data_IF_284407717369
#
_entry.id   IF_284407717369
#
_cell.length_a   1.000
_cell.length_b   1.000
_cell.length_c   1.000
_cell.angle_alpha   90.00
_cell.angle_beta   90.00
_cell.angle_gamma   90.00
#
_symmetry.space_group_name_H-M   'P 1'
#
loop_
_entity.id
_entity.type
_entity.pdbx_description
1 polymer ?
#
# COMPACT_ATOMS: atom_id res chain seq x y z
N UNK A 1 16.75 12.41 15.86
CA UNK A 1 16.95 13.45 16.33
C UNK A 1 16.66 14.56 15.60
N UNK A 2 15.24 14.95 15.06
CA UNK A 2 14.98 16.38 14.37
C UNK A 2 15.71 16.58 13.25
N UNK A 3 14.89 16.95 12.11
CA UNK A 3 14.78 16.83 10.50
C UNK A 3 15.54 19.04 10.72
N UNK A 4 15.66 19.04 9.36
CA UNK A 4 15.77 21.03 9.06
C UNK A 4 17.03 21.26 8.44
N UNK A 5 17.16 21.41 7.29
CA UNK A 5 17.52 22.58 6.61
C UNK A 5 16.84 22.12 4.83
N UNK A 6 15.74 21.86 4.68
CA UNK A 6 15.83 22.00 3.02
C UNK A 6 16.34 23.35 2.33
N UNK A 7 17.62 23.29 1.54
CA UNK A 7 17.98 24.34 1.05
C UNK A 7 17.37 24.21 -0.36
N UNK A 8 16.46 25.67 -0.06
CA UNK A 8 15.69 25.86 -1.07
C UNK A 8 16.60 26.93 -1.71
N UNK A 9 17.76 26.30 -3.13
CA UNK A 9 18.28 26.97 -4.15
C UNK A 9 17.59 28.30 -4.45
N UNK A 10 17.86 29.42 -4.88
CA UNK A 10 16.98 30.06 -5.48
C UNK A 10 17.97 29.86 -7.07
N UNK A 11 17.77 29.48 -8.07
CA UNK A 11 17.96 29.43 -9.01
C UNK A 11 17.40 30.37 -10.06
N UNK A 12 18.08 31.90 -10.61
CA UNK A 12 17.56 32.68 -11.87
C UNK A 12 18.02 32.30 -13.16
N UNK A 13 16.73 32.01 -13.70
CA UNK A 13 16.87 31.65 -15.88
C UNK A 13 17.62 33.23 -15.84
N UNK A 14 17.64 32.63 -17.03
CA UNK A 14 18.16 33.58 -18.11
C UNK A 14 17.60 34.98 -18.42
N UNK A 15 16.06 35.23 -18.02
CA UNK A 15 15.61 36.25 -17.76
C UNK A 15 15.33 36.98 -16.70
N UNK A 16 15.57 37.02 -15.86
CA UNK A 16 15.72 37.44 -14.29
C UNK A 16 14.55 37.06 -13.53
N UNK A 17 14.08 35.54 -13.84
CA UNK A 17 12.64 35.55 -12.98
C UNK A 17 12.90 34.95 -11.74
N UNK A 18 12.92 34.93 -10.44
CA UNK A 18 12.50 34.33 -9.64
C UNK A 18 11.90 33.28 -9.25
N UNK A 19 12.05 31.90 -9.88
CA UNK A 19 10.82 31.22 -9.72
C UNK A 19 11.56 30.54 -8.58
N UNK A 20 10.37 29.81 -7.07
CA UNK A 20 11.02 28.39 -6.06
C UNK A 20 10.56 27.70 -6.76
N UNK A 21 12.11 26.73 -7.52
CA UNK A 21 11.96 25.24 -7.67
C UNK A 21 12.11 24.49 -6.55
N UNK A 22 10.96 23.92 -5.53
CA UNK A 22 10.85 23.13 -4.67
C UNK A 22 11.47 21.92 -5.55
N UNK A 23 12.16 21.52 -3.98
CA UNK A 23 13.59 20.26 -4.87
C UNK A 23 12.78 19.17 -5.29
N UNK A 24 12.91 18.88 -6.93
CA UNK A 24 11.87 17.81 -7.51
C UNK A 24 12.56 16.80 -6.94
N UNK A 25 12.07 16.11 -6.06
CA UNK A 25 12.37 14.48 -4.87
C UNK A 25 12.74 13.42 -5.89
N UNK A 26 13.76 13.26 -5.78
CA UNK A 26 14.97 12.60 -7.03
C UNK A 26 14.20 11.82 -7.62
N UNK A 27 14.05 11.90 -8.94
CA UNK A 27 13.29 11.13 -10.08
C UNK A 27 13.97 9.31 -9.55
N UNK A 28 12.94 8.81 -9.08
CA UNK A 28 13.05 6.61 -8.77
C UNK A 28 12.92 6.81 -10.38
N UNK A 29 13.67 5.57 -10.78
CA UNK A 29 12.85 5.14 -12.43
C UNK A 29 11.35 5.21 -11.69
N UNK A 30 10.60 5.12 -12.52
CA UNK A 30 8.80 4.41 -12.39
C UNK A 30 8.86 2.82 -11.85
N UNK A 31 8.81 2.41 -11.06
CA UNK A 31 9.00 0.78 -10.64
C UNK A 31 7.06 0.63 -10.88
N UNK A 32 6.71 -0.01 -11.24
CA UNK A 32 6.12 -1.24 -11.89
C UNK A 32 5.67 -2.49 -11.11
N UNK A 33 5.06 -2.35 -9.91
CA UNK A 33 4.45 -3.71 -9.44
C UNK A 33 3.34 -4.65 -9.88
N UNK A 34 3.48 -5.91 -9.76
CA UNK A 34 2.10 -6.74 -10.65
C UNK A 34 1.88 -8.06 -9.47
N UNK A 35 0.63 -7.74 -9.37
CA UNK A 35 0.30 -8.96 -8.27
C UNK A 35 -0.44 -10.28 -9.00
N UNK A 36 -0.36 -11.42 -8.94
CA UNK A 36 -0.98 -12.17 -9.14
C UNK A 36 -2.26 -12.87 -8.43
N UNK A 37 -2.45 -12.02 -7.12
CA UNK A 37 -3.51 -12.81 -6.09
C UNK A 37 -4.68 -11.12 -6.28
N UNK A 38 -5.68 -11.46 -5.77
CA UNK A 38 -6.22 -10.43 -5.34
C UNK A 38 -5.97 -10.09 -4.36
N UNK A 39 -6.35 -8.82 -4.09
CA UNK A 39 -6.31 -7.42 -3.52
C UNK A 39 -6.68 -7.59 -1.66
N UNK A 40 -5.72 -8.59 -0.87
CA UNK A 40 -6.51 -8.38 0.62
C UNK A 40 -6.64 -7.05 1.16
N UNK A 41 -7.19 -6.95 2.05
CA UNK A 41 -8.15 -5.72 2.95
C UNK A 41 -6.79 -5.39 3.59
N UNK A 42 -5.78 -6.14 4.14
CA UNK A 42 -4.45 -5.35 4.40
C UNK A 42 -3.69 -4.30 3.70
N UNK A 43 -3.77 -5.00 2.73
CA UNK A 43 -2.99 -3.54 1.89
C UNK A 43 -3.96 -2.57 1.72
N UNK A 44 -4.77 -2.68 2.17
CA UNK A 44 -5.51 -0.90 2.10
C UNK A 44 -4.66 -0.08 2.90
N UNK A 45 -4.36 -0.25 3.87
CA UNK A 45 -3.12 0.29 5.19
C UNK A 45 -2.63 1.28 4.36
N UNK A 46 -1.73 0.21 3.26
CA UNK A 46 -0.21 0.73 2.75
C UNK A 46 -0.67 1.59 1.85
N UNK A 47 -1.65 1.56 0.80
CA UNK A 47 -2.22 2.65 0.34
C UNK A 47 -2.72 3.89 1.13
N UNK A 48 -3.47 3.73 2.07
CA UNK A 48 -3.78 5.41 2.71
C UNK A 48 -5.75 5.23 2.61
N UNK A 49 -5.74 3.93 2.06
CA UNK A 49 -7.27 3.68 1.97
C UNK A 49 -7.87 3.28 3.17
N UNK A 50 -8.41 3.72 3.79
CA UNK A 50 -9.34 3.37 5.26
C UNK A 50 -10.69 2.35 4.66
N UNK A 51 -9.89 1.41 5.68
CA UNK A 51 -10.86 0.11 5.61
C UNK A 51 -12.27 0.41 6.63
N UNK A 52 -13.45 0.30 5.86
CA UNK A 52 -14.37 0.47 7.06
C UNK A 52 -15.27 -1.21 6.51
N UNK A 53 -14.86 -1.55 7.65
CA UNK A 53 -15.33 -2.81 8.08
C UNK A 53 -16.82 -3.26 8.95
N UNK A 54 -17.78 -1.91 8.71
CA UNK A 54 -18.75 -2.08 8.64
C UNK A 54 -19.73 -2.24 7.94
N UNK A 55 -19.11 -2.15 6.28
CA UNK A 55 -19.91 -2.19 5.47
C UNK A 55 -19.08 -2.83 4.40
N UNK A 56 -17.62 -3.23 4.26
CA UNK A 56 -16.92 -3.79 3.49
C UNK A 56 -16.67 -5.00 4.11
N UNK A 57 -16.98 -6.20 3.28
CA UNK A 57 -16.77 -7.55 3.95
C UNK A 57 -15.75 -7.48 3.64
N UNK A 58 -14.86 -8.72 4.87
CA UNK A 58 -13.31 -8.81 4.66
C UNK A 58 -12.90 -10.27 3.81
N UNK A 59 -12.08 -10.25 2.51
CA UNK A 59 -12.46 -11.00 1.83
C UNK A 59 -12.16 -12.45 2.32
N UNK A 60 -11.75 -12.92 3.48
CA UNK A 60 -11.48 -14.11 3.81
C UNK A 60 -12.88 -14.43 4.89
N UNK A 61 -14.13 -13.69 4.66
CA UNK A 61 -15.73 -14.09 4.55
C UNK A 61 -16.01 -13.99 3.29
N UNK A 62 -17.07 -15.05 2.79
CA UNK A 62 -17.51 -14.37 1.98
C UNK A 62 -19.46 -13.57 1.97
N UNK A 63 -19.00 -13.10 3.09
CA UNK A 63 -20.34 -11.96 3.39
C UNK A 63 -20.58 -11.21 1.98
N UNK A 64 -21.83 -10.94 2.09
CA UNK A 64 -22.05 -9.48 0.96
C UNK A 64 -21.81 -8.32 1.54
N UNK A 65 -22.03 -7.20 1.03
CA UNK A 65 -22.46 -5.71 1.55
C UNK A 65 -23.04 -5.78 2.37
N UNK A 66 -24.23 -6.75 2.39
CA UNK A 66 -25.47 -6.56 3.00
C UNK A 66 -25.20 -7.43 4.39
N UNK A 67 -24.63 -6.91 5.34
CA UNK A 67 -24.34 -7.49 6.83
C UNK A 67 -25.27 -7.12 7.70
N UNK A 68 -25.47 -7.91 8.65
CA UNK A 68 -26.21 -7.57 10.00
C UNK A 68 -25.29 -7.29 10.49
N UNK A 69 -26.11 -6.55 11.84
CA UNK A 69 -24.87 -6.11 12.84
C UNK A 69 -24.34 -6.85 13.21
N UNK A 70 -24.60 -8.50 13.98
CA UNK A 70 -23.73 -9.11 14.38
C UNK A 70 -22.18 -9.63 13.60
N UNK A 71 -22.59 -9.57 11.95
CA UNK A 71 -21.87 -10.31 10.56
C UNK A 71 -20.83 -8.78 10.64
N UNK A 72 -21.16 -7.39 10.81
CA UNK A 72 -20.72 -6.50 11.19
C UNK A 72 -19.47 -6.37 12.05
N UNK A 73 -19.87 -7.30 13.57
CA UNK A 73 -19.30 -7.31 14.51
C UNK A 73 -18.05 -8.49 14.18
N UNK A 74 -18.41 -9.59 13.71
CA UNK A 74 -17.69 -10.48 13.01
C UNK A 74 -16.58 -9.98 12.01
N UNK A 75 -17.01 -9.41 11.23
CA UNK A 75 -16.27 -9.00 10.30
C UNK A 75 -14.64 -8.07 10.89
N UNK A 76 -15.33 -7.06 11.75
CA UNK A 76 -14.22 -5.95 12.56
C UNK A 76 -13.20 -7.19 13.10
N UNK A 77 -13.70 -8.31 13.74
CA UNK A 77 -13.21 -9.11 14.57
C UNK A 77 -11.85 -10.17 13.66
N UNK A 78 -12.77 -10.21 12.83
CA UNK A 78 -11.59 -10.97 11.48
C UNK A 78 -11.11 -10.19 10.78
N UNK A 79 -11.14 -9.02 10.34
CA UNK A 79 -10.45 -7.98 10.10
C UNK A 79 -8.92 -7.48 11.23
N UNK A 80 -9.24 -7.84 12.27
CA UNK A 80 -8.26 -7.53 13.30
C UNK A 80 -7.60 -8.64 13.74
N UNK A 81 -7.79 -9.78 13.53
CA UNK A 81 -7.13 -11.01 13.83
C UNK A 81 -6.48 -11.38 12.54
N UNK A 82 -6.55 -10.99 11.51
CA UNK A 82 -5.81 -11.28 10.10
C UNK A 82 -4.85 -10.39 10.26
N UNK A 83 -4.84 -8.55 10.36
CA UNK A 83 -4.06 -7.65 10.37
C UNK A 83 -3.00 -7.74 11.52
N UNK A 84 -3.40 -8.65 12.64
CA UNK A 84 -2.56 -8.70 13.82
C UNK A 84 -2.01 -9.96 14.69
N UNK A 85 -3.13 -10.85 14.55
CA UNK A 85 -2.29 -12.19 14.62
C UNK A 85 -2.23 -13.43 13.99
N UNK A 86 -2.70 -13.10 12.73
CA UNK A 86 -2.58 -14.37 11.85
C UNK A 86 -1.67 -14.38 11.32
N UNK A 87 -0.60 -13.77 11.34
CA UNK A 87 0.82 -14.05 10.54
C UNK A 87 0.88 -13.58 9.30
N UNK A 88 -0.56 -12.50 8.77
CA UNK A 88 -0.51 -13.03 7.15
C UNK A 88 0.53 -11.37 6.70
N UNK A 89 0.66 -10.32 7.90
CA UNK A 89 1.95 -9.80 7.32
C UNK A 89 3.23 -10.20 8.43
N UNK A 90 3.61 -10.95 8.29
CA UNK A 90 5.00 -12.04 8.87
C UNK A 90 5.95 -11.66 7.74
N UNK A 91 7.47 -11.55 8.12
CA UNK A 91 8.75 -11.67 7.22
C UNK A 91 8.09 -12.99 6.22
N UNK A 92 7.73 -14.15 6.82
CA UNK A 92 7.51 -15.61 6.36
C UNK A 92 6.14 -15.45 5.46
N UNK A 93 5.62 -14.14 5.64
CA UNK A 93 4.73 -14.44 4.18
C UNK A 93 4.56 -14.06 3.40
N UNK A 94 5.94 -13.23 3.26
CA UNK A 94 6.43 -12.61 2.21
C UNK A 94 7.68 -12.96 1.72
N UNK A 95 8.13 -13.82 2.46
CA UNK A 95 9.27 -14.71 1.59
C UNK A 95 10.54 -13.99 2.21
N UNK A 96 10.42 -12.65 2.66
CA UNK A 96 11.74 -11.84 3.19
C UNK A 96 12.64 -12.72 3.41
N UNK A 97 12.55 -14.06 4.56
CA UNK A 97 13.50 -14.90 4.68
C UNK A 97 14.33 -15.54 4.00
N UNK A 98 13.63 -15.78 2.81
CA UNK A 98 14.33 -16.97 1.33
C UNK A 98 15.19 -15.89 0.52
N UNK A 99 14.32 -14.62 0.62
CA UNK A 99 15.38 -13.14 -0.62
C UNK A 99 16.52 -13.39 0.52
N UNK A 100 16.36 -13.16 1.71
CA UNK A 100 17.31 -12.51 2.44
C UNK A 100 18.75 -13.90 2.80
N UNK A 101 18.23 -15.48 2.81
CA UNK A 101 19.28 -15.88 2.55
C UNK A 101 19.75 -16.60 1.06
N UNK A 102 19.26 -16.00 0.16
CA UNK A 102 19.74 -16.42 -0.76
C UNK A 102 20.05 -15.09 -1.96
N UNK A 103 19.76 -13.75 -1.36
CA UNK A 103 20.44 -12.64 -1.89
C UNK A 103 21.46 -11.57 -0.82
N UNK A 104 21.17 -12.09 0.43
CA UNK A 104 21.78 -10.98 1.34
C UNK A 104 20.43 -10.45 2.17
N UNK A 105 20.82 -9.84 3.57
CA UNK A 105 19.91 -9.41 4.16
C UNK A 105 19.67 -8.01 3.92
N UNK A 106 18.21 -7.56 3.76
CA UNK A 106 17.84 -6.28 3.67
C UNK A 106 17.63 -6.33 2.17
N UNK A 107 17.99 -7.64 1.32
CA UNK A 107 17.72 -7.05 -0.34
C UNK A 107 16.09 -6.81 -0.79
N UNK A 108 15.39 -7.92 0.09
CA UNK A 108 14.06 -7.56 -0.14
C UNK A 108 13.08 -7.06 1.09
N UNK A 109 12.36 -5.84 0.95
CA UNK A 109 10.89 -5.15 2.20
C UNK A 109 9.72 -4.94 1.40
N UNK A 110 8.99 -6.25 1.47
CA UNK A 110 7.40 -6.20 0.63
C UNK A 110 6.85 -5.18 1.27
N UNK A 111 6.89 -4.21 2.34
CA UNK A 111 5.81 -3.04 2.50
C UNK A 111 6.75 -1.78 1.97
N UNK A 112 8.65 -2.15 2.04
CA UNK A 112 8.63 -0.71 1.01
C UNK A 112 9.14 -0.97 -0.47
N UNK A 113 8.79 -1.71 -0.86
CA UNK A 113 8.22 -2.05 -2.36
C UNK A 113 6.97 -1.29 -2.78
N UNK A 114 5.99 -2.23 -1.71
CA UNK A 114 4.94 -1.80 -2.23
C UNK A 114 4.16 -0.17 -2.01
N UNK A 115 5.11 0.62 -1.08
CA UNK A 115 4.97 1.80 -0.60
C UNK A 115 5.65 2.67 -1.48
N UNK A 116 6.79 2.51 -1.91
CA UNK A 116 7.49 3.26 -3.19
C UNK A 116 7.22 2.89 -4.58
N UNK A 117 6.59 2.07 -4.88
CA UNK A 117 6.12 1.82 -6.19
C UNK A 117 5.53 2.83 -6.99
N UNK A 118 5.56 3.10 -8.42
CA UNK A 118 4.50 3.93 -9.01
C UNK A 118 3.40 3.92 -9.38
N UNK A 119 3.36 2.34 -9.52
CA UNK A 119 2.04 1.88 -9.77
C UNK A 119 1.96 0.18 -9.36
N UNK A 120 0.87 -0.28 -9.21
CA UNK A 120 0.46 -1.33 -8.75
C UNK A 120 -0.58 -1.74 -9.84
N UNK A 121 -0.28 -3.13 -10.42
CA UNK A 121 -1.22 -3.81 -11.61
C UNK A 121 -1.59 -4.54 -10.59
N UNK A 122 -3.09 -5.07 -10.09
CA UNK A 122 -4.07 -5.38 -9.43
C UNK A 122 -4.33 -6.64 -10.40
N UNK A 123 -4.31 -7.72 -10.05
CA UNK A 123 -5.31 -9.15 -10.70
C UNK A 123 -6.71 -8.84 -10.12
N UNK A 124 -7.52 -8.06 -10.20
CA UNK A 124 -8.71 -7.33 -9.69
C UNK A 124 -9.81 -7.09 -11.14
N UNK A 125 -11.00 -7.62 -11.06
CA UNK A 125 -11.79 -6.34 -11.97
C UNK A 125 -12.80 -5.58 -10.79
N UNK A 126 -12.89 -4.01 -11.40
CA UNK A 126 -13.40 -3.26 -10.37
C UNK A 126 -15.22 -3.73 -10.47
N UNK A 127 -15.91 -4.18 -10.94
CA UNK A 127 -16.90 -4.95 -10.78
C UNK A 127 -17.84 -6.14 -10.44
N UNK A 128 -16.05 -7.06 -10.04
CA UNK A 128 -16.76 -8.52 -9.82
C UNK A 128 -15.91 -8.38 -8.05
N UNK A 129 -15.06 -7.80 -8.19
CA UNK A 129 -14.49 -7.91 -6.54
C UNK A 129 -14.87 -6.06 -5.89
N UNK A 130 -14.17 -6.51 -4.58
CA UNK A 130 -15.15 -5.32 -3.54
C UNK A 130 -14.90 -3.91 -3.82
N UNK A 131 -16.33 -3.43 -3.94
CA UNK A 131 -15.68 -2.20 -4.70
C UNK A 131 -15.98 -1.24 -3.86
N UNK A 132 -14.24 -1.46 -3.39
CA UNK A 132 -13.70 -0.32 -2.38
C UNK A 132 -12.85 1.09 -3.16
N UNK A 133 -12.92 1.82 -2.37
CA UNK A 133 -12.04 3.24 -3.23
C UNK A 133 -10.64 2.96 -3.39
N UNK A 134 -10.18 2.53 -4.69
CA UNK A 134 -8.69 2.63 -5.43
C UNK A 134 -7.85 3.90 -5.42
N UNK A 135 -7.20 3.93 -4.61
CA UNK A 135 -5.67 4.69 -5.31
C UNK A 135 -5.25 5.33 -6.85
N UNK A 136 -5.13 6.18 -7.16
CA UNK A 136 -4.89 6.55 -8.50
C UNK A 136 -3.40 5.36 -8.73
N UNK A 137 -2.51 4.96 -8.26
CA UNK A 137 -1.38 4.45 -7.98
C UNK A 137 -2.24 2.67 -8.28
N UNK A 138 -3.19 2.40 -8.47
CA UNK A 138 -3.91 1.32 -7.93
C UNK A 138 -4.38 1.12 -9.56
N UNK A 139 -4.17 0.12 -10.50
CA UNK A 139 -4.48 0.16 -11.98
C UNK A 139 -5.35 -1.74 -12.04
#
# INVERSE_FOLDING_TARGET
MIDVAGDSSIVRDKWGSEGRVTAQKDKTKPTIIATSSAMFDLYYLIFGIPLSASYVPSELFGYSDKMSYKGKAVNLITYLYVAYLSGFNSIEAFLEDVYDEKFGAGFYEAHKVLTNASFLLLNTNPFLDIPTPKTPKMI
#
